data_IF_619632312635
#
_entry.id   IF_619632312635
#
_cell.length_a   1.000
_cell.length_b   1.000
_cell.length_c   1.000
_cell.angle_alpha   90.00
_cell.angle_beta   90.00
_cell.angle_gamma   90.00
#
_symmetry.space_group_name_H-M   'P 1'
#
loop_
_entity.id
_entity.type
_entity.pdbx_description
1 polymer ?
#
# COMPACT_ATOMS: atom_id res chain seq x y z
N UNK A 1 -51.77 15.93 20.10
CA UNK A 1 -50.42 16.34 21.23
C UNK A 1 -49.32 15.37 20.45
N UNK A 2 -48.78 16.05 19.96
CA UNK A 2 -47.23 15.26 19.61
C UNK A 2 -46.28 16.27 19.50
N UNK A 3 -45.65 16.04 20.83
CA UNK A 3 -44.18 16.89 21.02
C UNK A 3 -43.45 16.29 20.82
N UNK A 4 -41.93 16.64 20.03
CA UNK A 4 -41.60 17.72 19.94
C UNK A 4 -39.76 17.82 20.20
N UNK A 5 -39.30 16.93 19.64
CA UNK A 5 -38.20 16.74 20.35
C UNK A 5 -36.78 18.00 19.29
N UNK A 6 -37.02 18.90 19.95
CA UNK A 6 -35.87 19.90 19.28
C UNK A 6 -34.49 19.31 19.97
N UNK A 7 -33.41 18.77 19.17
CA UNK A 7 -31.96 18.48 19.72
C UNK A 7 -31.27 20.17 19.22
N UNK A 8 -30.74 19.87 20.79
CA UNK A 8 -29.78 21.34 20.70
C UNK A 8 -28.63 21.55 20.72
N UNK A 9 -27.73 21.74 19.48
CA UNK A 9 -26.59 21.35 18.80
C UNK A 9 -25.85 23.02 19.86
N UNK A 10 -24.65 22.54 20.16
CA UNK A 10 -23.79 23.46 21.11
C UNK A 10 -22.90 24.60 19.89
N UNK A 11 -22.68 25.88 19.96
CA UNK A 11 -22.07 26.45 19.44
C UNK A 11 -20.69 27.01 19.76
N UNK A 12 -19.67 26.04 19.49
CA UNK A 12 -18.33 26.57 19.50
C UNK A 12 -17.51 25.68 18.50
N UNK A 13 -17.64 25.49 17.46
CA UNK A 13 -16.56 25.20 16.20
C UNK A 13 -16.53 25.80 14.97
N UNK A 14 -17.02 27.30 14.86
CA UNK A 14 -16.97 28.00 13.64
C UNK A 14 -15.58 28.73 13.41
N UNK A 15 -14.69 28.54 12.81
CA UNK A 15 -13.87 28.73 11.72
C UNK A 15 -13.20 27.56 11.12
N UNK A 16 -12.69 27.88 10.22
CA UNK A 16 -12.50 26.72 8.61
C UNK A 16 -13.41 25.87 8.23
N UNK A 17 -14.45 25.81 8.41
CA UNK A 17 -15.50 25.42 7.54
C UNK A 17 -16.02 26.14 6.11
N UNK A 18 -16.04 27.12 6.63
CA UNK A 18 -16.66 27.77 5.64
C UNK A 18 -16.58 28.29 4.02
N UNK A 19 -15.33 28.05 4.03
CA UNK A 19 -14.99 28.55 2.44
C UNK A 19 -15.24 27.12 1.40
N UNK A 20 -15.06 26.04 1.91
CA UNK A 20 -15.17 24.76 1.45
C UNK A 20 -16.77 24.84 0.73
N UNK A 21 -17.22 24.80 1.85
CA UNK A 21 -18.58 24.52 1.86
C UNK A 21 -19.39 25.94 0.62
N UNK A 22 -18.95 26.90 1.09
CA UNK A 22 -19.67 27.95 0.02
C UNK A 22 -18.87 27.41 -1.65
N UNK A 23 -17.66 27.12 -1.89
CA UNK A 23 -17.34 26.20 -2.92
C UNK A 23 -18.63 25.76 -3.52
N UNK A 24 -18.70 24.16 -2.71
CA UNK A 24 -19.83 23.36 -2.83
C UNK A 24 -21.29 23.95 -3.23
N UNK A 25 -21.68 24.63 -2.42
CA UNK A 25 -22.77 25.38 -2.91
C UNK A 25 -22.93 25.73 -3.79
N UNK A 26 -22.03 26.76 -4.37
CA UNK A 26 -22.14 27.83 -6.21
C UNK A 26 -21.80 26.44 -6.80
N UNK A 27 -21.01 25.44 -6.87
CA UNK A 27 -21.00 24.22 -7.64
C UNK A 27 -22.21 23.70 -8.05
N UNK A 28 -23.13 23.08 -6.83
CA UNK A 28 -24.75 22.39 -7.17
C UNK A 28 -25.58 23.56 -7.80
N UNK A 29 -25.49 24.93 -7.62
CA UNK A 29 -26.13 25.59 -7.83
C UNK A 29 -25.57 26.14 -9.80
N UNK A 30 -24.97 26.16 -10.03
CA UNK A 30 -24.41 26.24 -11.34
C UNK A 30 -25.02 25.01 -12.25
N UNK A 31 -25.19 23.95 -11.74
CA UNK A 31 -25.62 22.48 -12.60
C UNK A 31 -27.37 22.57 -12.52
N UNK A 32 -27.99 23.17 -12.04
CA UNK A 32 -29.45 23.61 -12.27
C UNK A 32 -29.70 24.08 -13.08
N UNK A 33 -29.39 25.03 -13.80
CA UNK A 33 -29.71 25.94 -14.91
C UNK A 33 -29.54 25.14 -16.17
N UNK A 34 -28.63 24.01 -16.12
CA UNK A 34 -29.25 23.14 -17.55
C UNK A 34 -30.42 22.29 -18.10
N UNK A 35 -30.87 23.27 -18.87
CA UNK A 35 -31.75 22.43 -18.98
C UNK A 35 -32.36 21.36 -19.18
N UNK A 36 -33.25 20.67 -19.13
CA UNK A 36 -33.94 19.37 -19.58
C UNK A 36 -34.32 19.04 -20.80
N UNK A 37 -33.26 18.33 -21.33
CA UNK A 37 -33.29 17.61 -22.89
C UNK A 37 -34.38 16.31 -22.88
N UNK A 38 -35.17 16.98 -23.63
CA UNK A 38 -36.71 15.54 -23.41
C UNK A 38 -35.80 13.57 -24.11
N UNK A 39 -36.39 13.05 -23.42
CA UNK A 39 -35.73 11.37 -23.26
C UNK A 39 -36.47 11.05 -24.72
N UNK A 40 -35.72 10.72 -25.67
CA UNK A 40 -36.39 9.54 -26.80
C UNK A 40 -36.96 8.46 -26.12
N UNK A 41 -38.44 8.12 -26.40
CA UNK A 41 -38.70 6.63 -26.69
C UNK A 41 -38.28 5.75 -27.16
N UNK A 42 -38.34 4.11 -26.70
CA UNK A 42 -37.82 2.92 -27.56
C UNK A 42 -36.50 2.53 -27.54
N UNK A 43 -35.96 1.82 -26.64
CA UNK A 43 -34.95 0.84 -26.70
C UNK A 43 -36.00 -0.83 -27.46
N UNK A 44 -35.18 -0.97 -28.50
CA UNK A 44 -35.79 -2.78 -29.09
C UNK A 44 -34.87 -3.58 -28.47
N UNK A 45 -35.58 -4.85 -28.54
CA UNK A 45 -34.56 -6.01 -28.19
C UNK A 45 -33.87 -6.38 -29.07
N UNK A 46 -32.71 -6.93 -28.17
CA UNK A 46 -31.75 -7.77 -29.15
C UNK A 46 -31.57 -8.96 -29.46
N UNK A 47 -31.99 -8.97 -31.07
CA UNK A 47 -31.62 -10.36 -32.46
C UNK A 47 -30.02 -10.99 -32.03
N UNK A 48 -30.29 -12.34 -32.16
CA UNK A 48 -28.86 -12.76 -31.57
C UNK A 48 -28.41 -12.76 -33.58
N UNK A 49 -27.21 -12.46 -33.18
CA UNK A 49 -25.88 -12.05 -34.50
C UNK A 49 -25.54 -13.32 -34.57
N UNK A 50 -26.03 -14.22 -35.83
CA UNK A 50 -25.36 -15.21 -36.75
C UNK A 50 -24.28 -14.76 -37.49
N UNK A 51 -22.81 -14.76 -37.15
CA UNK A 51 -21.85 -14.63 -38.13
C UNK A 51 -21.93 -15.06 -39.16
N UNK A 52 -21.99 -14.69 -40.17
CA UNK A 52 -21.94 -15.46 -41.78
C UNK A 52 -20.24 -15.66 -41.92
N UNK A 53 -19.51 -16.24 -42.55
CA UNK A 53 -18.05 -16.55 -42.90
C UNK A 53 -18.02 -16.30 -44.16
N UNK A 54 -17.52 -14.74 -44.30
CA UNK A 54 -17.21 -14.22 -45.42
C UNK A 54 -15.34 -14.46 -46.14
N UNK A 55 -15.78 -15.79 -47.17
CA UNK A 55 -14.87 -16.16 -48.12
C UNK A 55 -14.46 -15.29 -48.86
N UNK A 56 -13.57 -14.67 -48.29
CA UNK A 56 -12.14 -13.65 -49.70
C UNK A 56 -11.63 -14.21 -50.40
N UNK A 57 -12.17 -14.16 -51.59
CA UNK A 57 -11.51 -14.50 -53.19
C UNK A 57 -10.97 -13.28 -53.57
N UNK A 58 -9.00 -13.81 -53.48
CA UNK A 58 -8.25 -12.85 -54.05
C UNK A 58 -8.28 -12.46 -55.47
N UNK A 59 -8.65 -11.94 -56.64
CA UNK A 59 -8.58 -12.49 -57.81
C UNK A 59 -7.26 -11.96 -58.18
N UNK A 60 -6.38 -11.96 -58.91
CA UNK A 60 -5.33 -12.18 -59.57
C UNK A 60 -5.36 -10.80 -60.58
N UNK A 61 -3.76 -10.47 -60.62
CA UNK A 61 -3.45 -9.33 -61.43
C UNK A 61 -4.00 -8.30 -61.70
N UNK A 62 -4.22 -7.25 -60.93
CA UNK A 62 -4.49 -5.53 -61.33
C UNK A 62 -3.29 -5.18 -61.52
N UNK A 63 -2.77 -4.89 -62.88
CA UNK A 63 -1.49 -4.17 -63.26
C UNK A 63 -1.36 -2.78 -62.60
N UNK A 64 -0.68 -2.43 -61.52
CA UNK A 64 -0.93 -1.12 -60.80
C UNK A 64 -0.29 0.03 -61.24
N UNK A 65 -0.27 0.88 -62.48
CA UNK A 65 0.62 2.18 -63.04
C UNK A 65 0.42 2.99 -62.51
N UNK A 66 2.31 2.85 -61.71
CA UNK A 66 2.59 3.77 -60.80
C UNK A 66 2.52 5.68 -61.69
N UNK A 67 1.50 5.95 -61.43
CA UNK A 67 1.06 7.46 -61.38
C UNK A 67 2.43 7.88 -60.29
N UNK A 68 3.52 8.57 -60.79
CA UNK A 68 4.16 9.31 -60.13
C UNK A 68 3.29 10.59 -59.30
N UNK A 69 3.37 10.41 -57.89
CA UNK A 69 2.52 11.48 -56.86
C UNK A 69 3.07 12.78 -57.44
N UNK A 70 2.70 13.75 -58.31
CA UNK A 70 2.75 15.26 -58.46
C UNK A 70 3.22 15.53 -56.67
N UNK A 71 4.57 16.22 -56.15
CA UNK A 71 4.57 16.83 -54.87
C UNK A 71 3.96 17.95 -54.28
N UNK A 72 2.91 18.05 -54.07
CA UNK A 72 1.53 19.34 -53.82
C UNK A 72 2.65 19.75 -52.24
N UNK A 73 3.09 20.65 -52.12
CA UNK A 73 4.14 21.19 -50.95
C UNK A 73 2.82 21.37 -50.27
N UNK A 74 2.47 20.34 -49.11
CA UNK A 74 1.55 20.65 -48.11
C UNK A 74 2.15 21.82 -46.90
N UNK A 75 2.24 22.78 -47.53
CA UNK A 75 2.24 24.09 -46.55
C UNK A 75 1.35 23.78 -44.92
N UNK A 76 1.91 23.37 -44.29
CA UNK A 76 1.43 23.18 -43.03
C UNK A 76 0.98 24.12 -42.17
N UNK A 77 -0.14 24.71 -41.63
CA UNK A 77 -0.86 26.10 -41.36
C UNK A 77 0.43 26.17 -39.97
N UNK A 78 0.92 27.36 -39.66
CA UNK A 78 1.66 27.65 -38.41
C UNK A 78 0.70 27.90 -37.24
N UNK A 79 0.51 26.61 -36.85
CA UNK A 79 -0.66 27.05 -35.34
C UNK A 79 0.03 27.54 -34.50
N UNK A 80 -0.89 29.04 -34.10
CA UNK A 80 -0.07 29.57 -33.30
C UNK A 80 0.00 28.68 -31.60
N UNK A 81 0.95 29.10 -31.16
CA UNK A 81 1.47 28.80 -29.82
C UNK A 81 0.52 28.08 -29.06
N UNK A 82 -0.02 27.33 -28.64
CA UNK A 82 -1.06 27.10 -27.53
C UNK A 82 -0.86 28.14 -26.27
N UNK A 83 -1.64 28.68 -25.46
CA UNK A 83 -1.18 29.89 -24.60
C UNK A 83 -0.76 28.39 -23.13
N UNK A 84 0.59 28.84 -22.12
CA UNK A 84 0.63 28.00 -21.31
C UNK A 84 -0.47 27.78 -20.36
N UNK A 85 -1.18 28.86 -20.13
CA UNK A 85 -2.53 28.08 -19.30
C UNK A 85 -2.93 26.50 -19.05
N UNK A 86 -2.99 26.63 -21.05
CA UNK A 86 -3.60 24.77 -21.16
C UNK A 86 -2.62 23.93 -19.93
N UNK A 87 -1.46 23.74 -20.38
CA UNK A 87 -0.58 22.81 -19.81
C UNK A 87 -0.69 22.98 -18.22
N UNK A 88 -1.46 23.72 -17.43
CA UNK A 88 -1.75 24.24 -16.13
C UNK A 88 -3.12 23.43 -15.90
N UNK A 89 -3.47 23.92 -16.76
CA UNK A 89 -5.01 23.12 -16.30
C UNK A 89 -4.70 21.63 -16.93
N UNK A 90 -3.77 20.73 -17.26
CA UNK A 90 -3.88 19.81 -17.74
C UNK A 90 -3.51 19.20 -16.42
N UNK A 91 -1.96 20.16 -15.83
CA UNK A 91 -1.18 19.38 -14.48
C UNK A 91 -2.20 19.04 -13.37
N UNK A 92 -2.85 20.29 -13.06
CA UNK A 92 -3.72 20.09 -12.06
C UNK A 92 -4.88 19.56 -11.96
N UNK A 93 -5.16 18.89 -13.42
CA UNK A 93 -7.09 18.09 -13.80
C UNK A 93 -6.20 16.89 -13.40
N UNK A 94 -5.06 16.44 -13.96
CA UNK A 94 -3.91 15.60 -13.86
C UNK A 94 -4.32 15.09 -11.70
N UNK A 95 -3.46 16.06 -11.52
CA UNK A 95 -3.15 15.81 -9.80
C UNK A 95 -4.28 16.04 -9.59
N UNK A 96 -5.52 16.21 -9.65
CA UNK A 96 -6.38 16.33 -8.73
C UNK A 96 -7.33 14.78 -8.82
N UNK A 97 -7.40 14.27 -10.22
CA UNK A 97 -8.12 12.54 -10.90
C UNK A 97 -7.28 11.58 -9.94
N UNK A 98 -5.74 12.16 -10.02
CA UNK A 98 -5.19 10.92 -9.46
C UNK A 98 -4.59 11.04 -7.95
N UNK A 99 -4.69 12.22 -7.14
CA UNK A 99 -5.34 12.21 -6.21
C UNK A 99 -6.74 12.17 -5.21
N UNK A 100 -7.48 11.81 -6.20
CA UNK A 100 -8.89 11.57 -5.88
C UNK A 100 -9.08 10.10 -5.74
N UNK A 101 -8.34 9.58 -6.80
CA UNK A 101 -8.11 8.15 -6.60
C UNK A 101 -7.77 7.32 -5.69
N UNK A 102 -6.03 7.83 -5.02
CA UNK A 102 -5.61 7.50 -4.07
C UNK A 102 -6.33 7.82 -2.71
N UNK A 103 -6.69 8.72 -2.65
CA UNK A 103 -7.89 9.11 -1.17
C UNK A 103 -9.18 8.22 -1.25
N UNK A 104 -9.62 7.43 -2.26
CA UNK A 104 -10.97 6.83 -2.39
C UNK A 104 -10.33 5.53 -2.02
N UNK A 105 -8.94 4.86 -2.71
CA UNK A 105 -8.70 3.92 -2.47
C UNK A 105 -7.91 3.61 -0.85
N UNK A 106 -7.33 4.33 0.08
CA UNK A 106 -6.94 4.95 1.20
C UNK A 106 -8.18 4.70 2.27
N UNK A 107 -9.85 5.40 1.50
CA UNK A 107 -10.72 5.20 2.69
C UNK A 107 -11.12 3.90 2.18
N UNK A 108 -11.13 3.25 1.33
CA UNK A 108 -11.70 1.90 1.39
C UNK A 108 -10.96 0.82 2.04
N UNK A 109 -9.37 0.90 1.53
CA UNK A 109 -8.80 -0.08 2.86
C UNK A 109 -8.98 0.24 4.25
N UNK A 110 -8.80 1.52 4.71
CA UNK A 110 -9.38 1.73 6.52
C UNK A 110 -10.63 1.45 6.58
N UNK A 111 -11.40 1.32 5.36
CA UNK A 111 -13.40 0.83 6.14
C UNK A 111 -12.97 -1.01 5.94
N UNK A 112 -12.33 -1.75 5.23
CA UNK A 112 -12.32 -2.76 5.07
C UNK A 112 -11.49 -3.17 6.56
N UNK A 113 -10.30 -2.77 6.63
CA UNK A 113 -9.20 -2.68 7.91
C UNK A 113 -10.18 -2.62 9.20
N UNK A 114 -11.35 -1.69 9.61
CA UNK A 114 -12.38 -1.61 10.11
C UNK A 114 -12.96 -2.67 10.67
N UNK A 115 -13.81 -2.82 9.08
CA UNK A 115 -14.87 -4.06 8.93
C UNK A 115 -14.08 -5.48 9.70
N UNK A 116 -12.78 -6.18 9.35
CA UNK A 116 -12.23 -7.14 9.67
C UNK A 116 -12.25 -6.88 11.24
N UNK A 117 -11.89 -5.98 11.80
CA UNK A 117 -11.32 -5.70 13.33
C UNK A 117 -12.52 -5.99 13.62
N UNK A 118 -14.00 -5.61 13.74
CA UNK A 118 -15.15 -5.38 13.94
C UNK A 118 -15.86 -6.89 14.08
N UNK A 119 -15.50 -7.71 13.02
CA UNK A 119 -15.92 -8.94 12.84
C UNK A 119 -14.87 -9.92 14.03
N UNK A 120 -13.40 -9.86 13.73
CA UNK A 120 -12.23 -10.11 14.82
C UNK A 120 -13.04 -9.90 16.10
N UNK A 121 -13.93 -9.00 16.75
CA UNK A 121 -14.29 -8.83 18.12
C UNK A 121 -15.66 -9.37 18.49
N UNK A 122 -16.12 -9.24 16.95
CA UNK A 122 -17.50 -10.22 17.16
C UNK A 122 -17.43 -11.53 17.81
N UNK A 123 -16.53 -12.16 16.59
CA UNK A 123 -15.73 -13.64 17.08
C UNK A 123 -15.96 -13.49 18.44
N UNK A 124 -14.78 -12.82 18.89
CA UNK A 124 -13.86 -13.14 20.34
C UNK A 124 -15.20 -13.17 21.47
N UNK A 125 -16.30 -12.41 21.11
CA UNK A 125 -17.14 -12.38 22.23
C UNK A 125 -18.50 -13.68 21.72
N UNK A 126 -18.20 -14.42 20.71
CA UNK A 126 -19.14 -15.60 19.97
C UNK A 126 -18.28 -16.61 20.53
N UNK A 127 -16.83 -16.43 20.89
CA UNK A 127 -16.32 -18.08 21.62
C UNK A 127 -16.33 -18.51 22.51
N UNK A 128 -16.70 -17.86 23.95
CA UNK A 128 -17.34 -18.60 24.83
C UNK A 128 -18.45 -19.10 24.75
N UNK A 129 -19.37 -18.90 23.94
CA UNK A 129 -20.53 -19.36 23.93
C UNK A 129 -20.37 -20.54 22.79
N UNK A 130 -20.02 -21.04 22.30
CA UNK A 130 -19.06 -22.13 21.51
C UNK A 130 -18.27 -22.89 22.48
N UNK A 131 -17.54 -22.46 23.39
CA UNK A 131 -17.39 -23.27 24.44
C UNK A 131 -18.13 -24.06 25.29
N UNK A 132 -19.06 -22.97 25.73
CA UNK A 132 -20.00 -23.66 26.06
C UNK A 132 -21.07 -24.81 25.61
N UNK A 133 -21.55 -24.94 24.56
CA UNK A 133 -22.17 -25.56 23.52
C UNK A 133 -21.55 -26.82 23.43
N UNK A 134 -20.24 -27.04 23.08
CA UNK A 134 -19.03 -28.45 23.31
C UNK A 134 -19.23 -28.93 24.39
N UNK A 135 -19.46 -28.02 25.63
CA UNK A 135 -18.71 -28.42 27.18
C UNK A 135 -20.48 -29.40 27.39
N UNK A 136 -21.55 -28.44 26.87
CA UNK A 136 -22.92 -29.29 26.95
C UNK A 136 -23.39 -30.47 26.10
N UNK A 137 -22.76 -30.52 25.14
CA UNK A 137 -22.83 -31.95 24.29
C UNK A 137 -21.57 -33.20 24.93
N UNK A 138 -20.75 -32.39 25.48
CA UNK A 138 -19.51 -33.40 26.36
C UNK A 138 -20.38 -33.74 27.51
N UNK A 139 -20.99 -32.68 28.53
CA UNK A 139 -22.02 -33.27 29.15
C UNK A 139 -22.88 -34.35 29.08
N UNK A 140 -23.65 -34.03 28.08
CA UNK A 140 -24.62 -34.99 27.70
C UNK A 140 -24.15 -36.21 27.01
N UNK A 141 -23.11 -36.58 26.24
CA UNK A 141 -22.47 -37.87 26.00
C UNK A 141 -21.93 -38.49 26.94
N UNK A 142 -21.06 -37.87 28.46
CA UNK A 142 -21.29 -38.74 29.25
C UNK A 142 -22.13 -39.09 30.43
N UNK A 143 -23.43 -38.76 29.54
CA UNK A 143 -24.72 -39.07 30.43
C UNK A 143 -24.85 -40.16 29.35
N UNK A 144 -24.92 -40.71 28.37
CA UNK A 144 -24.92 -41.19 27.38
C UNK A 144 -26.35 -41.11 26.42
N UNK A 145 -26.46 -39.39 26.78
CA UNK A 145 -27.53 -38.40 25.95
C UNK A 145 -27.09 -38.02 24.97
N UNK A 146 -28.19 -38.39 23.69
CA UNK A 146 -27.51 -37.68 22.51
C UNK A 146 -28.46 -36.17 22.27
N UNK A 147 -27.75 -35.03 22.31
CA UNK A 147 -28.11 -33.90 22.52
C UNK A 147 -27.81 -33.47 20.91
N UNK A 148 -29.26 -33.27 20.01
CA UNK A 148 -28.81 -32.31 18.40
C UNK A 148 -28.52 -31.07 18.77
N UNK A 149 -27.62 -30.37 18.39
CA UNK A 149 -27.21 -29.50 18.27
C UNK A 149 -27.26 -28.38 17.30
N UNK A 150 -28.00 -27.87 17.11
CA UNK A 150 -28.01 -26.47 16.13
C UNK A 150 -27.02 -25.60 16.04
N UNK A 151 -26.25 -25.62 14.55
CA UNK A 151 -24.56 -25.11 14.61
C UNK A 151 -24.85 -23.64 14.48
N UNK A 152 -24.79 -23.11 15.33
CA UNK A 152 -24.34 -21.65 15.50
C UNK A 152 -23.27 -21.46 14.52
N UNK A 153 -23.41 -20.87 13.26
CA UNK A 153 -22.06 -20.97 12.35
C UNK A 153 -21.21 -19.49 12.82
N UNK A 154 -20.13 -19.74 13.11
CA UNK A 154 -18.97 -18.59 13.30
C UNK A 154 -19.17 -17.40 12.06
N UNK A 155 -19.56 -15.90 12.48
CA UNK A 155 -19.15 -14.90 11.26
C UNK A 155 -18.07 -14.69 10.49
N UNK A 156 -17.88 -14.88 9.19
CA UNK A 156 -16.88 -14.89 8.70
C UNK A 156 -17.19 -14.32 6.99
N UNK A 157 -17.95 -13.39 7.06
CA UNK A 157 -18.67 -13.23 5.61
C UNK A 157 -17.24 -11.84 5.58
N UNK A 158 -16.80 -11.01 6.21
CA UNK A 158 -16.11 -9.67 6.24
C UNK A 158 -14.72 -10.43 5.84
N UNK A 159 -14.41 -11.40 6.45
CA UNK A 159 -12.90 -12.08 6.39
C UNK A 159 -13.15 -12.49 4.99
N UNK A 160 -13.99 -13.41 4.23
CA UNK A 160 -13.90 -13.66 3.00
C UNK A 160 -13.96 -12.90 1.76
N UNK A 161 -15.18 -11.96 2.24
CA UNK A 161 -15.33 -11.08 1.17
C UNK A 161 -14.10 -9.87 1.08
N UNK A 162 -13.21 -9.41 1.88
CA UNK A 162 -12.18 -8.60 2.09
C UNK A 162 -10.77 -9.48 2.19
N UNK A 163 -10.39 -10.25 2.38
CA UNK A 163 -9.03 -10.48 2.52
C UNK A 163 -8.35 -10.69 0.98
N UNK A 164 -8.47 -11.09 0.12
CA UNK A 164 -8.23 -10.69 -0.76
C UNK A 164 -7.68 -9.52 -1.25
N UNK A 165 -8.49 -8.79 -1.24
CA UNK A 165 -7.73 -7.50 -1.21
C UNK A 165 -7.19 -6.14 -0.17
N UNK A 166 -7.58 -6.60 1.03
CA UNK A 166 -6.88 -6.59 2.12
C UNK A 166 -4.75 -7.89 2.13
N UNK A 167 -5.19 -8.38 1.50
CA UNK A 167 -3.90 -9.25 1.28
C UNK A 167 -2.33 -8.13 1.11
N UNK A 168 -2.29 -7.47 0.09
CA UNK A 168 -1.07 -6.64 -0.11
C UNK A 168 -0.89 -5.43 1.08
N UNK A 169 -1.64 -5.53 2.03
CA UNK A 169 -1.88 -4.62 2.97
C UNK A 169 -1.89 -5.20 4.32
N UNK A 170 -1.79 -6.14 4.63
CA UNK A 170 -1.71 -6.95 6.00
C UNK A 170 -0.27 -7.42 5.94
N UNK A 171 0.50 -7.72 6.52
CA UNK A 171 1.95 -8.50 7.16
C UNK A 171 1.75 -10.01 6.77
N UNK A 172 2.47 -10.32 6.32
CA UNK A 172 2.77 -11.64 6.56
C UNK A 172 2.11 -12.49 8.19
N UNK A 173 2.76 -11.64 8.94
CA UNK A 173 1.89 -12.34 10.74
C UNK A 173 0.47 -11.88 10.56
N UNK A 174 -0.31 -11.38 10.27
CA UNK A 174 -1.42 -11.07 10.12
C UNK A 174 -2.28 -11.55 9.15
N UNK A 175 -1.83 -12.09 8.05
CA UNK A 175 -2.00 -12.94 7.09
C UNK A 175 -2.14 -14.19 7.46
N UNK A 176 -1.51 -15.02 8.18
CA UNK A 176 -1.71 -16.33 8.99
C UNK A 176 -2.23 -16.21 9.32
N UNK A 177 -1.89 -15.45 10.96
CA UNK A 177 -2.90 -15.58 11.85
C UNK A 177 -4.35 -15.59 12.09
N UNK A 178 -4.61 -14.47 10.60
CA UNK A 178 -6.34 -14.49 10.60
C UNK A 178 -6.82 -15.71 9.78
N UNK A 179 -6.18 -16.60 8.88
CA UNK A 179 -6.02 -17.54 8.19
C UNK A 179 -6.06 -19.02 9.23
N UNK A 180 -5.02 -18.92 9.57
CA UNK A 180 -5.61 -19.91 10.71
C UNK A 180 -6.96 -20.06 11.61
N UNK A 181 -7.01 -18.77 11.88
CA UNK A 181 -8.20 -18.25 12.72
C UNK A 181 -9.36 -18.80 12.14
N UNK A 182 -9.54 -18.68 10.70
CA UNK A 182 -11.16 -18.40 9.83
C UNK A 182 -11.09 -19.93 9.63
N UNK A 183 -9.93 -20.93 8.97
CA UNK A 183 -9.80 -21.92 9.17
C UNK A 183 -10.21 -23.21 10.15
N UNK A 184 -9.85 -22.62 11.79
CA UNK A 184 -10.29 -23.55 12.89
C UNK A 184 -11.81 -23.43 13.18
N UNK A 185 -12.39 -22.17 12.85
CA UNK A 185 -13.73 -21.75 13.02
C UNK A 185 -14.51 -22.54 12.01
N UNK A 186 -14.19 -22.52 11.02
CA UNK A 186 -14.38 -23.64 9.75
C UNK A 186 -14.70 -24.92 10.26
N UNK A 187 -13.56 -25.76 10.99
CA UNK A 187 -13.56 -26.92 11.00
C UNK A 187 -14.43 -27.12 12.25
N UNK A 188 -14.49 -26.35 13.36
CA UNK A 188 -15.90 -26.69 14.21
C UNK A 188 -17.03 -26.05 13.33
N UNK A 189 -17.25 -25.39 12.59
CA UNK A 189 -18.77 -25.10 12.00
C UNK A 189 -18.99 -26.04 11.45
N UNK A 190 -18.00 -27.29 10.86
CA UNK A 190 -18.53 -28.51 10.01
C UNK A 190 -18.88 -29.62 11.23
N UNK A 191 -17.63 -29.50 12.07
CA UNK A 191 -17.75 -30.72 13.00
C UNK A 191 -18.96 -30.82 13.91
N UNK A 192 -19.76 -29.34 14.53
CA UNK A 192 -20.83 -28.94 15.27
C UNK A 192 -22.14 -29.54 14.05
N UNK A 193 -21.98 -28.46 12.69
CA UNK A 193 -23.10 -28.87 12.24
C UNK A 193 -23.40 -30.73 11.55
N UNK A 194 -22.20 -31.60 11.21
CA UNK A 194 -22.02 -32.88 10.90
C UNK A 194 -22.64 -33.71 12.17
N UNK A 195 -22.19 -33.08 13.38
CA UNK A 195 -22.03 -34.36 14.73
C UNK A 195 -22.94 -34.73 14.71
N UNK A 196 -24.83 -34.57 14.81
CA UNK A 196 -25.50 -35.61 14.43
C UNK A 196 -25.61 -36.82 13.66
N UNK A 197 -25.16 -36.59 12.35
CA UNK A 197 -25.28 -37.38 11.53
C UNK A 197 -24.01 -38.53 11.69
N UNK A 198 -23.17 -37.86 11.99
CA UNK A 198 -21.65 -38.71 11.69
C UNK A 198 -21.81 -39.71 12.89
N UNK A 199 -22.73 -38.92 14.51
CA UNK A 199 -22.45 -40.02 15.61
C UNK A 199 -23.17 -40.96 15.52
N UNK A 200 -24.61 -40.71 14.99
CA UNK A 200 -25.61 -41.63 14.65
C UNK A 200 -25.01 -42.56 13.49
N UNK A 201 -24.09 -42.33 12.77
CA UNK A 201 -23.68 -43.61 11.50
C UNK A 201 -23.01 -44.14 12.25
N UNK A 202 -21.82 -43.98 13.17
CA UNK A 202 -20.86 -44.23 14.01
C UNK A 202 -21.04 -45.30 14.76
N UNK A 203 -22.23 -45.42 15.64
CA UNK A 203 -23.18 -46.22 16.39
C UNK A 203 -23.78 -47.11 15.36
N UNK A 204 -24.52 -46.64 14.51
CA UNK A 204 -25.38 -47.86 13.75
C UNK A 204 -24.44 -48.76 12.74
N UNK A 205 -23.21 -48.56 12.36
CA UNK A 205 -21.90 -49.30 12.03
C UNK A 205 -21.05 -50.06 13.03
N UNK A 206 -21.27 -49.59 13.90
CA UNK A 206 -20.16 -50.26 15.41
C UNK A 206 -18.74 -50.31 14.77
N UNK A 207 -18.28 -49.00 14.12
CA UNK A 207 -16.91 -49.02 13.51
C UNK A 207 -16.27 -48.70 14.59
N UNK A 208 -16.52 -48.02 15.59
CA UNK A 208 -15.79 -47.58 16.89
C UNK A 208 -16.03 -48.32 18.23
N UNK A 209 -14.86 -48.96 18.61
CA UNK A 209 -15.54 -49.53 20.01
C UNK A 209 -16.27 -48.70 21.11
N UNK A 210 -15.72 -47.87 21.16
CA UNK A 210 -16.16 -46.07 22.05
C UNK A 210 -16.50 -45.09 21.49
N UNK A 211 -17.67 -44.95 20.84
CA UNK A 211 -17.95 -43.72 20.45
C UNK A 211 -17.81 -42.79 20.79
N UNK A 212 -18.71 -43.05 22.47
CA UNK A 212 -18.94 -41.87 23.41
C UNK A 212 -17.70 -41.24 23.57
N UNK A 213 -16.92 -42.00 24.19
CA UNK A 213 -15.63 -41.69 24.48
C UNK A 213 -14.82 -40.67 23.21
N UNK A 214 -14.93 -41.59 22.20
CA UNK A 214 -14.16 -40.75 20.21
C UNK A 214 -15.12 -39.36 20.52
N UNK A 215 -15.81 -38.92 20.66
CA UNK A 215 -16.65 -37.88 20.46
C UNK A 215 -16.60 -36.82 21.42
N UNK A 216 -16.50 -37.34 23.01
CA UNK A 216 -16.29 -36.46 23.91
C UNK A 216 -14.56 -35.63 23.73
N UNK A 217 -13.90 -36.92 23.26
CA UNK A 217 -11.96 -36.24 23.16
C UNK A 217 -12.39 -35.46 21.93
N UNK A 218 -12.97 -35.36 20.90
CA UNK A 218 -13.36 -34.35 19.50
C UNK A 218 -13.62 -33.14 20.23
N UNK A 219 -14.94 -33.06 20.97
CA UNK A 219 -15.33 -31.92 21.63
C UNK A 219 -14.02 -31.14 22.17
N UNK A 220 -13.86 -32.31 23.04
CA UNK A 220 -12.43 -31.43 24.07
C UNK A 220 -11.38 -30.73 23.26
N UNK A 221 -10.73 -31.64 22.21
CA UNK A 221 -10.08 -31.13 20.99
C UNK A 221 -10.66 -29.65 20.77
N UNK A 222 -11.21 -29.93 20.47
CA UNK A 222 -11.94 -28.01 19.74
C UNK A 222 -12.29 -27.06 20.31
N UNK A 223 -12.44 -27.40 22.21
CA UNK A 223 -12.84 -26.38 22.55
C UNK A 223 -10.98 -26.31 22.95
N UNK A 224 -10.31 -26.66 22.96
CA UNK A 224 -8.85 -26.39 22.84
C UNK A 224 -8.07 -25.41 21.62
N UNK A 225 -9.13 -25.70 20.57
CA UNK A 225 -8.94 -24.91 19.15
C UNK A 225 -9.54 -23.64 19.29
N UNK A 226 -10.84 -23.80 20.23
CA UNK A 226 -11.56 -22.29 20.42
C UNK A 226 -10.61 -21.16 21.32
N UNK A 227 -10.15 -22.10 22.20
CA UNK A 227 -9.10 -21.19 23.26
C UNK A 227 -8.11 -20.60 22.85
N UNK A 228 -7.54 -21.17 21.55
CA UNK A 228 -6.34 -20.88 20.68
C UNK A 228 -6.63 -19.84 19.95
N UNK A 229 -8.06 -19.73 19.57
CA UNK A 229 -8.78 -19.12 18.32
C UNK A 229 -8.88 -17.65 19.46
N UNK A 230 -9.10 -17.69 20.16
CA UNK A 230 -9.24 -16.59 21.10
C UNK A 230 -8.40 -15.99 21.39
N UNK A 231 -7.03 -16.47 21.96
CA UNK A 231 -5.78 -15.68 22.08
C UNK A 231 -4.81 -15.20 20.71
N UNK A 232 -5.29 -15.47 19.90
CA UNK A 232 -4.77 -15.02 18.33
C UNK A 232 -5.21 -14.26 18.27
N UNK A 233 -6.87 -13.83 17.94
CA UNK A 233 -7.75 -12.83 17.87
C UNK A 233 -7.11 -11.77 18.79
N UNK A 234 -7.03 -12.23 20.15
CA UNK A 234 -6.72 -11.12 21.11
C UNK A 234 -5.32 -10.51 20.79
N UNK A 235 -4.64 -11.18 20.49
CA UNK A 235 -2.85 -10.64 19.96
C UNK A 235 -2.89 -9.86 18.77
N UNK A 236 -4.08 -10.26 17.52
CA UNK A 236 -4.64 -9.34 16.33
C UNK A 236 -5.23 -8.33 16.71
N UNK A 237 -6.15 -7.61 18.11
CA UNK A 237 -6.73 -6.83 18.47
C UNK A 237 -5.99 -6.05 19.28
N UNK A 238 -4.78 -6.61 19.68
CA UNK A 238 -3.55 -5.80 20.15
C UNK A 238 -2.30 -4.85 19.51
N UNK A 239 -2.82 -5.23 18.33
CA UNK A 239 -2.03 -4.99 17.07
C UNK A 239 -0.05 -5.87 17.27
N UNK A 240 -0.45 -6.75 18.17
CA UNK A 240 0.70 -7.66 18.36
C UNK A 240 -0.14 -9.26 17.92
N UNK A 241 0.47 -9.43 16.59
CA UNK A 241 -0.07 -10.98 16.00
C UNK A 241 0.77 -11.74 16.24
N UNK A 242 0.20 -12.74 16.86
CA UNK A 242 1.40 -13.88 17.23
C UNK A 242 1.90 -14.55 15.95
N UNK A 243 2.89 -15.05 15.54
CA UNK A 243 3.58 -15.92 14.80
C UNK A 243 2.81 -16.69 14.71
N UNK A 244 2.09 -17.51 14.13
CA UNK A 244 1.51 -18.83 14.16
C UNK A 244 2.75 -20.18 13.22
N UNK A 245 3.28 -19.62 12.34
CA UNK A 245 4.52 -20.47 11.87
C UNK A 245 5.63 -20.37 11.94
N UNK A 246 6.22 -19.23 12.75
CA UNK A 246 7.11 -19.16 13.39
C UNK A 246 8.15 -18.69 12.23
N UNK A 247 7.50 -18.51 11.25
CA UNK A 247 8.63 -17.78 9.86
C UNK A 247 9.18 -16.70 10.39
N UNK A 248 10.86 -17.12 10.23
CA UNK A 248 11.87 -16.29 10.30
C UNK A 248 11.94 -15.30 9.18
N UNK A 249 10.97 -14.27 9.53
CA UNK A 249 11.16 -13.29 8.37
C UNK A 249 12.34 -12.39 8.26
N UNK A 250 13.32 -12.54 7.23
CA UNK A 250 14.71 -11.70 6.97
C UNK A 250 14.49 -10.38 7.16
N UNK A 251 13.54 -9.47 7.64
CA UNK A 251 13.01 -8.49 7.20
C UNK A 251 12.29 -7.30 8.48
N UNK A 252 11.88 -8.78 9.62
CA UNK A 252 11.20 -7.93 10.40
C UNK A 252 11.95 -7.69 11.82
N UNK A 253 13.09 -8.17 12.00
CA UNK A 253 13.91 -7.92 13.08
C UNK A 253 13.74 -6.07 13.47
N UNK A 254 13.21 -4.75 12.74
CA UNK A 254 13.12 -4.20 13.28
C UNK A 254 11.49 -3.44 12.95
N UNK A 255 10.20 -4.05 12.59
CA UNK A 255 9.38 -4.33 11.91
C UNK A 255 8.14 -3.38 13.04
N UNK A 256 8.52 -4.65 14.05
CA UNK A 256 7.30 -5.15 15.12
C UNK A 256 7.02 -3.35 16.05
N UNK A 257 8.12 -2.62 16.11
CA UNK A 257 8.36 -1.82 17.32
C UNK A 257 7.55 -0.49 16.55
N UNK A 258 7.83 -0.49 15.05
CA UNK A 258 7.07 0.73 14.27
C UNK A 258 5.76 0.38 14.12
N UNK A 259 5.27 -0.97 14.04
CA UNK A 259 3.70 -1.05 14.16
C UNK A 259 3.04 -0.80 15.19
N UNK A 260 3.69 -1.54 16.47
CA UNK A 260 2.85 -1.13 17.42
C UNK A 260 2.56 0.36 17.67
N UNK A 261 3.17 1.38 16.90
CA UNK A 261 3.19 2.68 17.00
C UNK A 261 1.73 3.25 16.33
N UNK A 262 1.08 2.47 15.50
CA UNK A 262 0.13 2.79 14.36
C UNK A 262 -0.73 2.55 14.65
N UNK A 263 -1.34 1.38 16.10
CA UNK A 263 -2.67 1.41 16.31
C UNK A 263 -2.97 1.71 17.68
N UNK A 264 -1.83 2.31 18.22
CA UNK A 264 -2.41 3.21 19.85
C UNK A 264 -1.97 4.33 19.41
N UNK A 265 -3.00 5.96 20.28
CA UNK A 265 -3.48 6.54 19.67
C UNK A 265 -2.84 7.67 19.13
N UNK A 266 -2.92 8.31 17.39
CA UNK A 266 -2.70 9.27 16.76
C UNK A 266 -1.16 10.07 17.44
N UNK A 267 -0.26 9.39 17.01
CA UNK A 267 1.33 9.89 16.95
C UNK A 267 0.73 10.72 15.84
N UNK A 268 1.36 12.12 15.57
CA UNK A 268 1.08 13.04 14.00
C UNK A 268 1.87 12.51 12.79
N UNK A 269 0.72 12.35 11.44
CA UNK A 269 1.48 11.99 10.65
C UNK A 269 2.93 12.48 10.42
N UNK A 270 3.51 13.38 10.90
CA UNK A 270 5.08 14.65 11.18
C UNK A 270 5.58 12.93 11.35
N UNK A 271 5.83 11.71 12.30
CA UNK A 271 6.86 11.36 12.71
C UNK A 271 7.31 10.35 11.79
N UNK A 272 6.30 9.81 11.15
CA UNK A 272 6.57 8.60 10.03
C UNK A 272 7.47 9.24 8.60
N UNK A 273 6.79 10.55 8.28
CA UNK A 273 7.52 10.97 7.44
C UNK A 273 8.68 11.87 7.74
N UNK A 274 9.02 11.87 8.89
CA UNK A 274 10.47 12.58 9.26
C UNK A 274 11.23 11.36 8.94
N UNK A 275 11.37 10.13 9.76
CA UNK A 275 11.77 9.02 9.59
C UNK A 275 12.01 8.40 7.82
N UNK A 276 11.61 8.65 7.52
CA UNK A 276 11.57 8.43 6.09
C UNK A 276 12.13 9.05 5.30
N UNK A 277 12.29 10.64 5.51
CA UNK A 277 13.64 11.15 4.57
C UNK A 277 14.78 11.06 5.54
N UNK A 278 15.27 11.08 7.09
CA UNK A 278 16.07 10.54 7.55
C UNK A 278 16.63 9.10 7.02
N UNK A 279 16.01 8.14 6.10
CA UNK A 279 16.80 7.54 5.93
C UNK A 279 17.13 7.70 4.59
N UNK A 280 16.27 8.51 3.95
CA UNK A 280 17.31 8.89 2.18
C UNK A 280 18.47 9.85 2.34
N UNK A 281 18.17 10.44 3.79
CA UNK A 281 19.69 11.62 3.68
C UNK A 281 20.90 10.82 4.14
N UNK A 282 20.49 9.73 5.11
CA UNK A 282 21.60 9.15 5.81
C UNK A 282 21.65 8.44 4.26
N UNK A 283 21.59 7.72 3.48
CA UNK A 283 21.74 6.89 2.25
C UNK A 283 22.96 8.26 1.25
N UNK A 284 22.25 8.96 1.10
CA UNK A 284 23.02 10.02 0.18
C UNK A 284 24.08 10.53 1.48
N UNK A 285 24.27 10.82 2.38
CA UNK A 285 25.09 10.97 3.12
C UNK A 285 26.35 9.50 2.66
N UNK A 286 25.36 8.13 3.08
CA UNK A 286 26.86 7.48 2.77
C UNK A 286 27.53 7.33 1.53
N UNK A 287 26.97 7.64 0.64
CA UNK A 287 27.50 7.42 -0.79
C UNK A 287 28.26 8.74 -0.99
N UNK A 288 28.18 9.68 -0.43
CA UNK A 288 29.03 10.82 -0.89
C UNK A 288 30.45 10.52 0.54
N UNK A 289 30.08 10.18 1.70
CA UNK A 289 31.73 9.89 2.00
C UNK A 289 32.03 8.87 1.40
N UNK A 290 31.55 7.70 1.16
CA UNK A 290 31.97 6.71 -0.41
C UNK A 290 33.26 7.72 -1.59
N UNK A 291 32.49 8.52 -2.09
CA UNK A 291 33.00 9.38 -2.58
C UNK A 291 34.37 9.84 -2.31
N UNK A 292 34.20 10.87 -1.12
CA UNK A 292 34.91 11.32 -0.67
C UNK A 292 36.42 10.33 -0.23
N UNK A 293 36.45 9.57 0.65
CA UNK A 293 37.29 8.61 0.17
C UNK A 293 38.08 7.64 -0.33
N UNK A 294 37.76 7.78 -1.18
CA UNK A 294 38.00 7.13 -2.68
C UNK A 294 38.68 8.14 -3.61
N UNK A 295 37.97 9.82 -3.18
CA UNK A 295 39.19 10.84 -3.95
C UNK A 295 39.99 10.94 -3.27
N UNK A 296 39.63 10.78 -1.98
CA UNK A 296 40.89 11.49 -0.89
C UNK A 296 42.20 10.23 -1.06
N UNK A 297 41.98 8.87 -0.87
CA UNK A 297 42.75 7.85 -0.74
C UNK A 297 43.88 7.72 -2.19
N UNK A 298 43.21 7.93 -3.53
CA UNK A 298 44.34 8.36 -4.39
C UNK A 298 45.66 8.89 -4.49
N UNK A 299 45.63 9.89 -3.51
CA UNK A 299 46.89 10.62 -3.47
C UNK A 299 47.38 10.25 -2.65
N UNK A 300 47.75 8.81 -2.17
CA UNK A 300 48.46 8.62 -1.49
C UNK A 300 48.98 6.80 -1.70
N UNK A 301 48.28 6.07 -2.16
CA UNK A 301 48.21 4.70 -2.88
C UNK A 301 48.18 4.04 -4.18
N UNK A 302 47.44 4.80 -4.80
CA UNK A 302 47.36 4.31 -6.60
C UNK A 302 45.78 4.53 -6.90
N UNK A 303 45.75 4.21 -8.23
CA UNK A 303 44.72 4.82 -8.99
C UNK A 303 43.28 3.82 -8.48
N UNK A 304 42.50 4.58 -8.06
CA UNK A 304 40.91 3.90 -7.95
C UNK A 304 40.26 4.99 -9.21
N UNK A 305 40.49 3.65 -10.45
CA UNK A 305 39.66 4.26 -11.36
C UNK A 305 38.66 4.18 -11.51
N UNK A 306 37.73 5.00 -12.22
CA UNK A 306 36.38 5.03 -12.77
C UNK A 306 35.30 4.14 -12.19
N UNK A 307 35.83 2.89 -12.59
CA UNK A 307 35.62 1.59 -12.16
C UNK A 307 34.91 1.55 -10.68
N UNK A 308 35.88 2.32 -9.48
CA UNK A 308 35.83 1.88 -8.18
C UNK A 308 34.46 3.41 -7.66
N UNK A 309 33.99 3.98 -8.47
CA UNK A 309 33.35 5.35 -7.73
C UNK A 309 31.91 4.82 -8.36
N UNK A 310 31.69 4.06 -9.50
CA UNK A 310 30.33 3.93 -10.15
C UNK A 310 29.21 3.47 -8.63
N UNK A 311 29.68 1.90 -7.97
CA UNK A 311 28.57 2.18 -6.99
C UNK A 311 27.85 2.95 -6.00
N UNK A 312 28.85 3.89 -5.66
CA UNK A 312 28.61 5.20 -4.71
C UNK A 312 27.98 5.94 -5.62
N UNK A 313 28.23 6.47 -6.83
CA UNK A 313 27.17 6.98 -7.86
C UNK A 313 26.13 6.26 -7.56
N UNK A 314 25.94 4.91 -8.37
CA UNK A 314 24.39 4.87 -8.45
C UNK A 314 23.65 4.72 -7.00
N UNK A 315 24.37 4.86 -5.68
CA UNK A 315 23.59 4.82 -4.47
C UNK A 315 23.33 6.29 -4.44
N UNK A 316 24.24 7.01 -4.86
CA UNK A 316 23.45 8.32 -4.51
C UNK A 316 22.57 9.08 -5.53
N UNK A 317 22.14 8.21 -7.65
CA UNK A 317 21.21 8.10 -7.65
C UNK A 317 20.22 7.74 -7.15
N UNK A 318 20.08 6.98 -6.61
CA UNK A 318 18.73 6.33 -6.17
C UNK A 318 18.56 7.32 -5.10
N UNK A 319 19.21 7.70 -3.79
CA UNK A 319 18.66 8.66 -3.10
C UNK A 319 17.91 9.54 -3.59
N UNK A 320 18.23 10.14 -4.99
CA UNK A 320 18.00 11.51 -5.28
C UNK A 320 16.86 11.18 -6.13
N UNK A 321 16.44 10.20 -6.85
CA UNK A 321 15.38 9.63 -7.48
C UNK A 321 14.07 9.41 -6.17
N UNK A 322 14.64 8.40 -5.08
CA UNK A 322 13.16 8.50 -4.09
C UNK A 322 13.12 9.58 -2.99
N UNK A 323 13.90 10.56 -2.69
CA UNK A 323 13.60 12.10 -2.60
C UNK A 323 12.73 12.38 -3.49
N UNK A 324 12.65 12.78 -4.75
CA UNK A 324 12.16 12.89 -5.76
C UNK A 324 10.54 12.70 -5.52
N UNK A 325 10.46 11.19 -5.91
CA UNK A 325 9.24 10.40 -5.56
C UNK A 325 8.88 10.71 -4.28
N UNK A 326 9.20 11.25 -2.91
CA UNK A 326 8.85 11.06 -1.98
C UNK A 326 8.48 12.58 -1.69
N UNK A 327 8.94 13.72 -2.53
CA UNK A 327 9.22 15.27 -2.05
C UNK A 327 7.48 15.80 -1.79
N UNK A 328 6.31 14.66 -2.66
CA UNK A 328 4.77 15.46 -2.05
C UNK A 328 4.47 15.45 -0.50
N UNK A 329 5.08 14.51 -0.27
CA UNK A 329 4.90 13.60 1.28
C UNK A 329 5.38 14.79 2.67
N UNK A 330 6.30 15.59 2.11
CA UNK A 330 7.15 16.38 2.57
C UNK A 330 6.32 17.42 3.17
N UNK A 331 5.17 18.21 2.51
CA UNK A 331 4.10 18.69 2.63
C UNK A 331 3.34 18.42 3.59
N UNK A 332 3.44 17.51 4.20
CA UNK A 332 2.72 16.58 5.64
C UNK A 332 3.39 16.97 6.76
N UNK A 333 4.63 17.30 6.97
CA UNK A 333 5.48 17.95 7.99
C UNK A 333 5.04 19.57 8.26
N UNK A 334 4.26 19.92 7.59
CA UNK A 334 4.31 21.21 7.78
C UNK A 334 5.68 22.22 8.13
N UNK A 335 6.94 22.17 7.23
CA UNK A 335 7.70 22.69 7.73
C UNK A 335 8.55 22.94 6.42
N UNK A 336 7.62 24.24 5.96
CA UNK A 336 8.21 25.02 4.24
C UNK A 336 10.05 24.93 4.58
N UNK A 337 10.65 25.55 5.79
CA UNK A 337 11.76 25.82 5.47
C UNK A 337 12.80 24.63 5.58
N UNK A 338 12.20 23.62 5.98
CA UNK A 338 13.18 21.88 5.90
C UNK A 338 12.75 21.69 4.30
N UNK A 339 11.79 22.08 4.24
CA UNK A 339 11.37 21.47 2.64
C UNK A 339 12.13 22.24 1.76
N UNK A 340 12.15 23.77 1.56
CA UNK A 340 13.37 24.49 1.13
C UNK A 340 15.07 23.89 1.26
N UNK A 341 15.13 23.55 2.89
CA UNK A 341 16.67 23.26 2.69
C UNK A 341 16.43 21.61 2.15
N UNK A 342 15.72 20.86 2.25
CA UNK A 342 16.27 19.54 1.67
C UNK A 342 15.96 19.96 0.12
N UNK A 343 15.17 20.60 -0.68
CA UNK A 343 15.07 20.55 -2.44
C UNK A 343 16.46 21.10 -2.30
N UNK A 344 17.01 22.19 -1.77
CA UNK A 344 18.00 22.92 -2.63
C UNK A 344 19.35 21.90 -2.43
N UNK A 345 19.44 21.28 -1.11
CA UNK A 345 20.33 20.47 -1.27
C UNK A 345 20.48 19.39 -1.89
N UNK A 346 19.30 18.73 -2.37
CA UNK A 346 19.32 17.83 -3.51
C UNK A 346 19.05 18.21 -4.89
N UNK A 347 18.92 19.12 -4.89
CA UNK A 347 19.13 19.76 -6.29
C UNK A 347 20.40 20.27 -6.57
N UNK A 348 21.13 20.80 -5.57
CA UNK A 348 22.72 21.11 -5.55
C UNK A 348 23.12 19.92 -5.97
N UNK A 349 23.23 18.75 -5.14
CA UNK A 349 24.05 17.10 -5.03
C UNK A 349 23.53 16.60 -6.59
N UNK A 350 22.26 16.80 -6.90
CA UNK A 350 22.01 16.59 -8.22
C UNK A 350 22.61 17.21 -9.70
N UNK A 351 23.01 18.48 -9.36
CA UNK A 351 23.42 19.23 -10.27
C UNK A 351 25.05 18.67 -10.39
N UNK A 352 25.61 18.41 -9.61
CA UNK A 352 27.08 18.06 -9.47
C UNK A 352 27.53 16.45 -9.72
N UNK A 353 26.28 15.67 -9.22
CA UNK A 353 25.94 14.23 -9.82
C UNK A 353 25.86 14.23 -11.44
N UNK A 354 25.29 14.73 -11.72
CA UNK A 354 25.36 14.95 -13.36
C UNK A 354 27.12 15.33 -14.03
N UNK A 355 27.38 16.51 -13.20
CA UNK A 355 28.73 17.11 -13.85
C UNK A 355 30.06 16.23 -13.49
N UNK A 356 29.77 15.76 -12.27
CA UNK A 356 30.81 14.15 -11.92
C UNK A 356 30.74 13.29 -13.03
N UNK A 357 29.73 12.65 -13.17
CA UNK A 357 28.92 11.54 -14.59
C UNK A 357 29.56 12.08 -15.90
N UNK A 358 29.27 13.43 -16.21
CA UNK A 358 29.89 14.01 -17.42
C UNK A 358 31.48 13.59 -17.31
N UNK A 359 32.10 14.26 -16.16
CA UNK A 359 33.38 14.17 -16.15
C UNK A 359 34.27 13.27 -16.11
N UNK A 360 33.48 11.92 -15.55
CA UNK A 360 33.99 10.27 -15.34
C UNK A 360 33.24 9.69 -16.61
N UNK A 361 33.09 10.27 -17.49
CA UNK A 361 32.89 9.32 -18.92
C UNK A 361 33.78 9.32 -19.96
N UNK A 362 34.57 10.41 -20.00
CA UNK A 362 35.59 10.13 -20.87
C UNK A 362 36.45 9.11 -20.69
N UNK A 363 36.60 9.03 -18.83
CA UNK A 363 38.14 8.62 -18.68
C UNK A 363 37.50 6.78 -18.63
N UNK A 364 36.96 6.53 -18.80
CA UNK A 364 36.12 5.04 -19.63
C UNK A 364 37.01 4.18 -21.10
N UNK A 365 37.75 5.26 -21.43
CA UNK A 365 38.44 4.86 -22.67
C UNK A 365 39.99 4.59 -21.80
N UNK A 366 40.35 3.37 -22.14
CA UNK A 366 41.48 2.70 -21.92
C UNK A 366 43.06 3.78 -22.07
N UNK A 367 42.99 4.63 -22.91
CA UNK A 367 44.18 5.23 -23.28
C UNK A 367 44.48 6.65 -22.22
N UNK A 368 43.58 6.85 -21.13
CA UNK A 368 43.71 8.13 -20.69
C UNK A 368 45.16 7.70 -19.40
N UNK A 369 46.38 8.14 -19.51
CA UNK A 369 47.13 8.01 -18.07
C UNK A 369 46.48 8.83 -16.86
N UNK A 370 46.86 7.56 -15.62
CA UNK A 370 46.51 7.95 -14.46
C UNK A 370 46.90 9.06 -13.86
N UNK A 371 48.29 9.94 -14.07
CA UNK A 371 48.41 11.52 -13.82
C UNK A 371 47.15 12.33 -14.15
N UNK A 372 46.51 12.48 -15.16
CA UNK A 372 45.56 13.27 -15.66
C UNK A 372 44.39 13.50 -14.75
N UNK A 373 44.08 12.33 -14.20
CA UNK A 373 42.76 11.98 -13.56
C UNK A 373 42.92 13.06 -12.04
N UNK A 374 43.36 13.63 -11.32
CA UNK A 374 43.62 13.56 -9.97
C UNK A 374 43.85 15.26 -9.54
N UNK A 375 43.65 16.09 -10.87
CA UNK A 375 43.36 17.28 -10.79
C UNK A 375 42.06 17.59 -11.07
N UNK A 376 41.50 16.29 -12.14
CA UNK A 376 39.90 16.35 -12.37
C UNK A 376 38.68 16.39 -11.01
N UNK A 377 38.96 15.62 -10.09
CA UNK A 377 38.39 15.20 -9.00
C UNK A 377 38.83 16.20 -7.90
N UNK A 378 40.00 16.96 -7.46
CA UNK A 378 39.51 17.84 -6.64
C UNK A 378 38.66 18.80 -6.43
N UNK A 379 38.05 19.37 -7.15
CA UNK A 379 37.11 20.76 -6.80
C UNK A 379 35.73 19.51 -6.48
N UNK A 380 35.47 18.12 -7.05
CA UNK A 380 34.50 17.33 -6.97
C UNK A 380 35.11 16.73 -5.51
N UNK A 381 35.63 16.60 -4.63
CA UNK A 381 35.91 15.96 -3.21
C UNK A 381 35.79 17.62 -2.17
N UNK A 382 36.31 18.64 -2.35
CA UNK A 382 35.86 20.28 -1.63
C UNK A 382 34.63 20.48 -1.85
N UNK A 383 33.48 19.80 -2.98
CA UNK A 383 32.05 19.99 -2.66
C UNK A 383 31.70 18.76 -2.26
N UNK A 384 32.34 17.54 -2.30
CA UNK A 384 31.53 16.23 -1.25
C UNK A 384 31.28 17.09 0.07
N UNK A 385 32.17 17.19 0.32
CA UNK A 385 32.39 18.03 1.97
C UNK A 385 31.41 18.60 1.82
N UNK A 386 31.21 19.75 1.51
CA UNK A 386 30.35 20.58 2.06
C UNK A 386 28.83 20.43 2.05
N UNK A 387 28.36 19.30 0.73
CA UNK A 387 27.37 18.40 0.68
C UNK A 387 27.32 17.70 2.38
N UNK A 388 27.88 17.03 2.24
CA UNK A 388 27.99 16.16 3.80
C UNK A 388 27.81 17.17 5.06
N UNK A 389 28.57 18.41 5.46
CA UNK A 389 28.09 18.85 6.42
C UNK A 389 26.89 19.92 5.79
N UNK A 390 26.03 19.62 4.57
CA UNK A 390 24.73 20.17 4.82
C UNK A 390 23.87 19.40 5.18
N UNK A 391 23.74 17.92 4.53
CA UNK A 391 23.05 16.90 4.86
C UNK A 391 23.17 16.58 6.19
N UNK A 392 23.86 16.73 6.93
CA UNK A 392 24.46 16.94 8.54
C UNK A 392 23.46 17.64 9.49
N UNK A 393 23.64 18.86 8.93
CA UNK A 393 22.84 19.89 9.49
C UNK A 393 21.03 19.63 9.18
N UNK A 394 20.77 18.86 7.79
CA UNK A 394 19.94 18.52 8.14
C UNK A 394 18.81 17.66 8.53
N UNK A 395 19.57 16.34 8.74
CA UNK A 395 19.28 15.56 9.82
C UNK A 395 19.77 15.88 11.05
N UNK A 396 20.25 16.27 11.53
CA UNK A 396 19.77 17.11 12.87
C UNK A 396 18.48 17.59 13.03
N UNK A 397 18.00 18.67 12.50
CA UNK A 397 16.52 18.98 12.37
C UNK A 397 15.42 17.78 11.97
N UNK A 398 16.06 17.02 11.49
CA UNK A 398 15.16 15.99 11.01
C UNK A 398 15.17 14.94 12.36
N UNK A 399 15.99 14.79 12.45
CA UNK A 399 16.19 14.42 14.52
C UNK A 399 15.32 14.84 16.03
N UNK A 400 15.38 16.40 15.25
CA UNK A 400 14.64 17.15 16.40
C UNK A 400 13.44 17.29 16.17
N UNK A 401 12.85 16.53 14.73
CA UNK A 401 11.15 16.49 14.65
C UNK A 401 10.69 15.09 14.97
N UNK A 402 11.85 14.11 14.70
CA UNK A 402 11.60 13.14 15.20
C UNK A 402 11.40 12.22 16.98
N UNK A 403 12.41 13.21 17.60
CA UNK A 403 12.16 13.72 19.45
C UNK A 403 10.92 14.36 19.63
#
# INVERSE_FOLDING_TARGET
MVTGLLVRWPPSSLEFGSAAALMLVLFVESSALAGTVPQPAGSPQPHPRTTPALHVAFPDTMKVSLVEPDTIPVRLPKRPLEPPWALIGVVVGFGLAEGSRWLQGWRRRRRLIRALHDECRSLLSQLPDFIDICQQMIGSLRNHRFLPGPAVRAMRTVYDATITELTPHLSSRERNLLHVVHERLKVGDVMIADHGRDFLEELRHQQIADPWGAWINRFEEQIGSYQLVERLLQSFIAGNPVDVFHLQDPGDAGGAAARATALSPILPPTHDVARHFLRIVEQARRALHGIDLKIGNTGAFGVVGPRGLRPDLQSLHGAIEEFKSSKARMVELRQPTLEKKLTDVFADVERQYRDADRQVSPYERPDVGPGVAAHHFRPLAESTRSHVARLDAVKAELEKLTR
#
